data_IF_575471699341
#
_entry.id   IF_575471699341
#
_cell.length_a   1.000
_cell.length_b   1.000
_cell.length_c   1.000
_cell.angle_alpha   90.00
_cell.angle_beta   90.00
_cell.angle_gamma   90.00
#
_symmetry.space_group_name_H-M   'P 1'
#
loop_
_entity.id
_entity.type
_entity.pdbx_description
1 polymer ?
#
# COMPACT_ATOMS: atom_id res chain seq x y z
N UNK A 1 5.26 4.98 -1.12
CA UNK A 1 5.73 6.44 -1.36
C UNK A 1 5.55 7.65 -2.13
N UNK A 2 4.09 7.86 -2.03
CA UNK A 2 3.44 8.95 -2.72
C UNK A 2 3.18 9.71 -1.55
N UNK A 3 2.70 9.49 -0.26
CA UNK A 3 2.45 9.86 1.43
C UNK A 3 3.68 10.69 1.64
N UNK A 4 5.19 10.43 1.92
CA UNK A 4 6.32 10.68 2.22
C UNK A 4 7.18 11.58 1.68
N UNK A 5 7.35 11.47 0.20
CA UNK A 5 8.26 12.00 -0.82
C UNK A 5 7.16 12.81 -1.77
N UNK A 6 7.72 14.30 -2.24
CA UNK A 6 6.57 14.54 -3.24
C UNK A 6 7.20 13.81 -4.52
N UNK A 7 6.33 12.91 -5.33
CA UNK A 7 6.42 12.42 -6.38
C UNK A 7 5.16 13.11 -7.31
N UNK A 8 5.22 12.68 -8.45
CA UNK A 8 3.74 12.55 -9.54
C UNK A 8 2.93 11.87 -8.83
N UNK A 9 1.48 12.32 -8.90
CA UNK A 9 0.45 11.50 -7.74
C UNK A 9 0.57 11.47 -6.46
N UNK A 10 1.12 12.26 -5.57
CA UNK A 10 1.00 12.53 -4.57
C UNK A 10 -0.09 13.45 -3.97
N UNK A 11 -0.60 14.66 -4.81
CA UNK A 11 -2.01 15.41 -4.41
C UNK A 11 -2.72 14.30 -4.14
N UNK A 12 -3.57 13.28 -5.66
CA UNK A 12 -4.31 12.36 -5.98
C UNK A 12 -4.46 11.72 -4.35
N UNK A 13 -3.39 11.13 -4.29
CA UNK A 13 -3.31 9.69 -3.00
C UNK A 13 -3.90 10.90 -1.86
N UNK A 14 -3.12 11.91 -1.38
CA UNK A 14 -4.00 12.84 -0.60
C UNK A 14 -5.42 13.24 -0.46
N UNK A 15 -5.84 13.33 -1.35
CA UNK A 15 -7.55 13.81 -1.79
C UNK A 15 -8.24 12.48 -1.35
N UNK A 16 -7.81 11.26 -1.66
CA UNK A 16 -8.07 10.03 -1.04
C UNK A 16 -7.84 9.62 0.17
N UNK A 17 -6.87 10.11 1.21
CA UNK A 17 -6.81 9.87 2.38
C UNK A 17 -7.59 10.86 2.97
N UNK A 18 -8.17 11.73 2.43
CA UNK A 18 -9.14 12.85 2.88
C UNK A 18 -10.60 12.57 3.07
N UNK A 19 -11.01 11.59 1.79
CA UNK A 19 -12.16 11.38 1.33
C UNK A 19 -12.66 10.06 1.63
N UNK A 20 -11.98 8.95 2.48
CA UNK A 20 -12.43 7.82 2.57
C UNK A 20 -11.91 7.77 4.35
N UNK A 21 -11.95 6.48 4.61
CA UNK A 21 -11.37 5.49 5.86
C UNK A 21 -10.03 4.89 5.22
N UNK A 22 -8.64 5.10 5.51
CA UNK A 22 -7.62 4.52 4.52
C UNK A 22 -7.23 3.59 5.34
N UNK A 23 -6.86 2.52 4.71
CA UNK A 23 -6.25 0.85 5.13
C UNK A 23 -5.12 0.66 4.13
N UNK A 24 -4.50 -0.24 4.98
CA UNK A 24 -3.20 -0.52 4.41
C UNK A 24 -2.78 -1.96 4.98
N UNK A 25 -2.52 -2.49 4.25
CA UNK A 25 -1.59 -3.81 4.85
C UNK A 25 -0.18 -3.62 5.89
N UNK A 26 0.12 -4.06 6.87
CA UNK A 26 1.47 -4.44 7.73
C UNK A 26 3.01 -4.36 6.76
N UNK A 27 2.39 -5.03 5.48
CA UNK A 27 3.56 -4.68 5.13
C UNK A 27 4.07 -3.62 4.51
N UNK A 28 3.01 -2.47 4.22
CA UNK A 28 3.93 -0.99 3.68
C UNK A 28 4.63 -0.63 4.57
N UNK A 29 4.87 -0.63 6.18
CA UNK A 29 5.26 -0.14 7.27
C UNK A 29 6.89 -0.57 6.33
N UNK A 30 7.24 -1.77 6.35
CA UNK A 30 8.61 -2.58 5.89
C UNK A 30 9.08 -1.99 4.31
N UNK A 31 7.89 -1.99 3.60
CA UNK A 31 8.10 -1.45 2.09
C UNK A 31 8.85 0.38 1.88
N UNK A 32 7.80 0.70 2.89
CA UNK A 32 7.71 2.22 2.79
C UNK A 32 9.26 2.71 3.51
N UNK A 33 9.52 1.65 4.53
CA UNK A 33 11.03 2.10 5.19
C UNK A 33 11.97 1.45 4.53
N UNK A 34 11.72 0.25 3.73
CA UNK A 34 12.49 0.02 2.93
C UNK A 34 13.12 1.03 1.67
N UNK A 35 11.72 2.10 0.85
CA UNK A 35 12.40 2.53 -0.03
C UNK A 35 12.67 4.28 0.55
N UNK A 36 12.55 4.69 1.59
CA UNK A 36 13.18 5.73 2.74
C UNK A 36 14.97 5.52 2.56
N UNK A 37 15.10 4.36 2.73
CA UNK A 37 16.35 3.84 3.20
C UNK A 37 17.32 4.02 1.94
N UNK A 38 16.47 3.31 0.66
CA UNK A 38 17.10 3.14 -0.63
C UNK A 38 17.52 4.64 -1.00
N UNK A 39 16.53 5.39 -0.74
CA UNK A 39 16.62 7.20 -2.04
C UNK A 39 17.52 7.80 -0.64
N UNK A 40 17.84 7.22 0.83
CA UNK A 40 18.92 8.17 1.91
C UNK A 40 20.52 8.01 1.34
N UNK A 41 20.15 6.25 0.85
CA UNK A 41 21.43 6.03 0.54
C UNK A 41 22.00 6.24 -1.17
N UNK A 42 21.05 6.82 -1.52
CA UNK A 42 21.71 7.40 -3.38
C UNK A 42 21.66 8.70 -2.99
N UNK A 43 21.39 9.46 -1.94
CA UNK A 43 21.58 10.89 -1.27
C UNK A 43 20.52 11.82 -2.06
N UNK A 44 19.45 11.18 -1.71
CA UNK A 44 18.35 12.12 -2.54
C UNK A 44 17.94 13.12 -0.98
N UNK A 45 17.98 12.96 -0.24
CA UNK A 45 17.87 13.52 1.30
C UNK A 45 18.59 13.34 2.72
N UNK A 46 19.02 14.26 3.22
CA UNK A 46 19.82 14.44 4.48
C UNK A 46 18.67 13.55 5.97
N UNK A 47 20.12 12.53 6.12
CA UNK A 47 19.73 11.69 8.06
C UNK A 47 18.91 12.39 8.44
N UNK A 48 18.75 13.88 8.74
CA UNK A 48 17.39 14.32 9.23
C UNK A 48 16.07 14.26 8.67
N UNK A 49 15.95 14.37 7.32
CA UNK A 49 14.62 13.94 6.59
C UNK A 49 14.23 12.70 6.53
N UNK A 50 15.25 11.53 6.53
CA UNK A 50 15.38 10.56 6.70
C UNK A 50 13.80 10.21 7.92
N UNK A 51 15.18 10.77 9.22
CA UNK A 51 14.33 10.11 10.36
C UNK A 51 12.96 10.88 10.83
N UNK A 52 12.88 11.95 10.26
CA UNK A 52 11.71 12.56 10.35
C UNK A 52 10.42 11.85 8.96
N UNK A 53 11.00 11.50 8.09
CA UNK A 53 10.10 10.17 7.37
C UNK A 53 9.61 9.11 7.98
N UNK A 54 10.38 8.01 9.08
CA UNK A 54 10.28 7.32 9.08
C UNK A 54 9.67 7.58 10.18
N UNK A 55 9.61 8.91 11.30
CA UNK A 55 8.63 8.89 12.27
C UNK A 55 7.69 9.45 11.91
N UNK A 56 7.30 9.84 10.97
CA UNK A 56 6.01 9.78 9.99
C UNK A 56 5.46 9.00 9.41
N UNK A 57 6.16 7.81 9.11
CA UNK A 57 5.59 6.62 8.76
C UNK A 57 4.76 5.45 10.03
N UNK A 58 5.74 5.98 11.12
CA UNK A 58 4.92 5.10 12.53
C UNK A 58 3.44 5.84 12.59
N UNK A 59 3.43 7.10 12.83
CA UNK A 59 2.58 8.04 13.36
C UNK A 59 1.10 7.54 12.15
N UNK A 60 1.83 7.44 10.94
CA UNK A 60 0.43 7.72 9.82
C UNK A 60 -0.20 6.01 10.01
N UNK A 61 0.46 5.30 10.40
CA UNK A 61 0.01 3.81 10.61
C UNK A 61 -0.86 3.84 11.80
N UNK A 62 -0.76 4.63 12.54
CA UNK A 62 -1.55 4.60 13.88
C UNK A 62 -2.60 5.29 13.58
N UNK A 63 -2.94 5.94 12.47
CA UNK A 63 -3.81 6.91 12.18
C UNK A 63 -4.76 6.11 11.24
N UNK A 64 -4.16 4.77 10.46
CA UNK A 64 -4.94 4.44 9.54
C UNK A 64 -5.51 3.34 10.02
N UNK A 65 -6.38 2.43 9.46
CA UNK A 65 -6.75 0.87 9.66
C UNK A 65 -5.46 -0.30 8.95
N UNK A 66 -4.88 -1.15 9.62
CA UNK A 66 -3.68 -1.70 9.30
C UNK A 66 -4.43 -3.36 9.12
N UNK A 67 -4.46 -3.83 8.22
CA UNK A 67 -4.61 -5.32 7.64
C UNK A 67 -3.17 -6.42 7.90
N UNK A 68 -3.43 -6.98 9.28
CA UNK A 68 -2.45 -7.61 9.67
C UNK A 68 -1.88 -8.97 8.27
N UNK A 69 -0.85 -9.01 8.42
CA UNK A 69 -0.32 -10.53 7.76
C UNK A 69 -0.67 -11.37 8.26
N UNK A 70 -1.58 -12.11 8.23
CA UNK A 70 -1.94 -13.61 8.73
C UNK A 70 -2.11 -14.89 7.76
N UNK A 71 -2.65 -16.14 8.34
CA UNK A 71 -2.34 -17.26 7.75
C UNK A 71 -3.68 -16.77 6.58
N UNK A 72 -4.69 -16.40 6.35
CA UNK A 72 -6.41 -15.85 5.46
C UNK A 72 -5.73 -15.41 4.59
N UNK A 73 -4.51 -14.25 4.81
CA UNK A 73 -4.28 -13.33 3.93
C UNK A 73 -2.68 -14.12 3.08
N UNK A 74 -2.30 -14.23 3.73
CA UNK A 74 -1.09 -15.41 3.00
C UNK A 74 -1.62 -16.59 2.30
N UNK A 75 -2.63 -17.18 2.57
CA UNK A 75 -3.17 -17.70 1.47
C UNK A 75 -3.94 -17.49 0.49
N UNK A 76 -4.62 -16.38 0.49
CA UNK A 76 -5.03 -15.31 -0.75
C UNK A 76 -4.09 -14.79 -1.45
N UNK A 77 -3.09 -14.37 -0.81
CA UNK A 77 -2.20 -14.34 -1.61
C UNK A 77 -1.27 -15.31 -2.73
N UNK A 78 -1.12 -16.27 -2.52
CA UNK A 78 -0.59 -17.61 -2.67
C UNK A 78 -1.94 -17.85 -4.20
N UNK A 79 -2.90 -17.49 -3.96
CA UNK A 79 -3.64 -17.69 -5.16
C UNK A 79 -3.49 -16.83 -6.27
N UNK A 80 -3.44 -15.58 -5.92
CA UNK A 80 -3.06 -14.20 -6.71
C UNK A 80 -2.05 -14.65 -7.43
N UNK A 81 -0.91 -15.16 -6.96
CA UNK A 81 0.24 -15.78 -7.55
C UNK A 81 0.39 -16.19 -8.55
N UNK A 82 -1.28 -17.63 -8.56
CA UNK A 82 -1.57 -18.52 -9.55
C UNK A 82 -1.90 -18.09 -10.34
N UNK A 83 -3.10 -16.98 -10.41
CA UNK A 83 -3.81 -15.90 -11.76
C UNK A 83 -2.96 -15.05 -12.17
N UNK A 84 -2.38 -14.13 -11.79
CA UNK A 84 -1.71 -12.68 -11.84
C UNK A 84 -0.27 -13.05 -12.06
N UNK A 85 0.25 -12.30 -12.59
CA UNK A 85 2.01 -12.00 -13.02
C UNK A 85 2.56 -11.19 -12.06
N UNK A 86 2.31 -11.04 -10.93
CA UNK A 86 2.90 -9.83 -9.72
C UNK A 86 3.50 -10.75 -9.00
N UNK A 87 4.55 -9.81 -8.03
CA UNK A 87 5.57 -9.91 -7.20
C UNK A 87 5.00 -10.46 -5.73
N UNK A 88 5.52 -10.73 -4.99
CA UNK A 88 5.26 -11.10 -3.71
C UNK A 88 4.69 -10.07 -2.45
N UNK A 89 5.25 -8.91 -2.70
CA UNK A 89 4.62 -8.04 -1.99
C UNK A 89 3.58 -7.51 -2.83
N UNK A 90 3.37 -7.50 -3.77
CA UNK A 90 1.71 -7.16 -4.85
C UNK A 90 1.07 -7.80 -3.89
N UNK A 91 1.00 -8.93 -4.41
CA UNK A 91 0.39 -10.25 -4.08
C UNK A 91 -0.40 -10.13 -2.61
N UNK A 92 0.67 -9.49 -1.37
CA UNK A 92 0.44 -9.57 -0.51
C UNK A 92 -0.85 -7.78 0.43
N UNK A 93 -0.06 -7.19 -0.92
CA UNK A 93 -0.80 -5.54 -0.87
C UNK A 93 -2.17 -6.17 -1.51
N UNK A 94 -2.30 -6.52 -2.60
CA UNK A 94 -3.83 -7.22 -3.05
C UNK A 94 -4.96 -8.12 -2.06
N UNK A 95 -4.11 -8.59 -1.63
CA UNK A 95 -4.38 -9.72 -0.85
C UNK A 95 -5.39 -9.27 0.86
N UNK A 96 -4.65 -8.20 1.29
CA UNK A 96 -5.14 -7.76 2.09
C UNK A 96 -6.34 -6.27 1.79
N UNK A 97 -6.25 -5.89 0.45
CA UNK A 97 -7.59 -4.95 0.27
C UNK A 97 -8.68 -6.33 0.02
N UNK A 98 -8.45 -7.40 -0.51
CA UNK A 98 -9.48 -8.36 -0.71
C UNK A 98 -10.20 -8.82 0.57
N UNK A 99 -9.38 -9.09 1.74
CA UNK A 99 -9.70 -9.66 2.97
C UNK A 99 -10.29 -8.12 3.57
N UNK A 100 -9.80 -6.92 3.10
CA UNK A 100 -10.82 -5.74 4.38
C UNK A 100 -11.64 -5.60 3.55
N UNK A 101 -12.10 -5.65 2.26
CA UNK A 101 -13.69 -6.09 1.12
C UNK A 101 -14.40 -7.28 1.76
N UNK A 102 -13.71 -7.94 2.14
CA UNK A 102 -14.54 -9.68 2.63
C UNK A 102 -15.20 -9.07 3.68
N UNK A 103 -14.23 -8.34 4.50
CA UNK A 103 -14.84 -8.02 6.12
C UNK A 103 -15.83 -6.84 6.52
N UNK A 104 -15.43 -6.09 5.30
CA UNK A 104 -16.50 -5.04 5.58
C UNK A 104 -17.82 -4.56 4.92
N UNK A 105 -18.85 -4.14 5.21
CA UNK A 105 -20.21 -3.67 4.56
C UNK A 105 -19.77 -2.03 3.48
N UNK A 106 -19.89 -1.76 2.46
CA UNK A 106 -19.62 -0.83 1.48
C UNK A 106 -18.43 -0.68 0.47
N UNK A 107 -18.32 0.15 0.42
CA UNK A 107 -17.09 -0.08 -1.58
C UNK A 107 -15.84 0.14 -0.68
N UNK A 108 -15.02 -0.86 -1.41
CA UNK A 108 -13.56 -0.78 -1.07
C UNK A 108 -13.13 -0.52 -2.21
N UNK A 109 -11.88 0.76 -2.49
CA UNK A 109 -11.35 0.30 -4.00
C UNK A 109 -9.49 0.55 -3.60
N UNK A 110 -9.03 0.10 -4.04
CA UNK A 110 -7.57 -0.84 -4.59
C UNK A 110 -7.10 1.04 -4.56
N UNK A 111 -5.98 1.49 -4.14
CA UNK A 111 -4.97 2.37 -5.14
C UNK A 111 -3.63 1.80 -4.79
N UNK A 112 -3.39 2.27 -6.15
CA UNK A 112 -2.25 1.50 -6.68
C UNK A 112 -1.71 2.53 -7.89
N UNK A 113 -0.46 2.44 -8.13
CA UNK A 113 0.66 3.53 -9.09
C UNK A 113 1.10 2.47 -10.38
N UNK A 114 0.59 1.00 -10.40
CA UNK A 114 1.90 -0.28 -10.78
C UNK A 114 0.18 -0.74 -12.17
N UNK A 115 0.56 -0.70 -13.12
CA UNK A 115 -0.89 -0.68 -14.08
C UNK A 115 -0.78 -2.42 -14.07
N UNK A 116 -0.03 -2.95 -14.12
CA UNK A 116 -0.03 -4.43 -13.44
C UNK A 116 -0.88 -5.07 -12.55
N UNK A 117 -0.24 -4.37 -11.61
CA UNK A 117 -1.26 -4.39 -10.06
C UNK A 117 -2.48 -3.99 -9.66
N UNK A 118 -2.99 -2.94 -10.76
CA UNK A 118 -4.05 -1.87 -10.76
C UNK A 118 -5.31 -3.15 -11.63
N UNK A 119 -4.80 -3.98 -12.85
CA UNK A 119 -5.00 -4.61 -14.11
C UNK A 119 -5.92 -6.08 -12.93
N UNK A 120 -4.93 -6.65 -12.44
CA UNK A 120 -5.11 -7.54 -11.12
C UNK A 120 -6.14 -7.43 -9.92
N UNK A 121 -6.35 -6.30 -9.86
CA UNK A 121 -7.54 -5.90 -8.65
C UNK A 121 -8.42 -5.53 -9.20
N UNK A 122 -9.04 -5.16 -10.64
CA UNK A 122 -9.73 -4.89 -11.39
C UNK A 122 -10.59 -6.74 -11.77
N UNK A 123 -9.36 -7.42 -12.39
CA UNK A 123 -9.88 -8.65 -12.75
C UNK A 123 -10.30 -9.38 -11.08
N UNK A 124 -9.48 -9.16 -9.72
CA UNK A 124 -10.61 -9.37 -8.29
C UNK A 124 -11.90 -8.88 -7.85
N UNK A 125 -12.55 -8.06 -8.74
CA UNK A 125 -13.60 -7.29 -8.51
C UNK A 125 -13.56 -5.89 -7.71
N UNK A 126 -12.53 -5.30 -7.54
CA UNK A 126 -12.53 -4.19 -7.05
C UNK A 126 -12.13 -2.97 -8.40
N UNK A 127 -12.92 -1.94 -7.42
CA UNK A 127 -12.46 -0.56 -8.08
C UNK A 127 -10.97 -0.14 -7.75
N UNK A 128 -9.97 -0.16 -8.91
CA UNK A 128 -8.44 0.60 -8.76
C UNK A 128 -8.46 1.99 -9.26
N UNK A 129 -7.94 2.79 -8.59
CA UNK A 129 -7.38 4.25 -8.95
C UNK A 129 -6.06 4.45 -8.83
N UNK A 130 -5.67 5.26 -9.59
CA UNK A 130 -4.20 5.41 -10.17
C UNK A 130 -3.92 4.99 -11.81
#
# INVERSE_FOLDING_TARGET
MKRYVREPGSDEVRRWLASGTPATSRLTEVEVASALMRRWREGAFAAAERDRALAALVSDLRAVTVVEIVPTVTARARMLLQRHSLRAGDALQLASCLLLRDSTVGAVAFAGFDDRLNQAARAEGLTAIG
#
